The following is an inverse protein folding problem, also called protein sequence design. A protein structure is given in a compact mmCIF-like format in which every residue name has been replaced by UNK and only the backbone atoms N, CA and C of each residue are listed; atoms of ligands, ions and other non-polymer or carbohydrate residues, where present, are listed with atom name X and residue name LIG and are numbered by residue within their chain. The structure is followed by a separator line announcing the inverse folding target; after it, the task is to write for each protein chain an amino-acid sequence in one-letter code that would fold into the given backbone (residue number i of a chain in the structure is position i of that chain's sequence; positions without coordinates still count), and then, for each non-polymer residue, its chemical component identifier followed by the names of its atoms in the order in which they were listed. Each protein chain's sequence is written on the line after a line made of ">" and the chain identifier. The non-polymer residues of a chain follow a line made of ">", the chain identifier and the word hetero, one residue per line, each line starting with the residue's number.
data_IF_585877841211
#
_entry.id   IF_585877841211
#
_cell.length_a   1.000
_cell.length_b   1.000
_cell.length_c   1.000
_cell.angle_alpha   90.00
_cell.angle_beta   90.00
_cell.angle_gamma   90.00
#
_symmetry.space_group_name_H-M   'P 1'
#
loop_
_entity.id
_entity.type
_entity.pdbx_description
1 polymer ?
#
# COMPACT_ATOMS: atom_id res chain seq x y z
N UNK A 1 20.16 6.55 1.14
CA UNK A 1 19.68 5.64 0.60
C UNK A 1 18.78 5.95 -0.15
N UNK A 2 18.30 6.43 -1.28
CA UNK A 2 17.04 7.04 -1.87
C UNK A 2 15.58 6.81 -2.02
N UNK A 3 15.03 7.54 -1.26
CA UNK A 3 13.50 7.52 -1.08
C UNK A 3 12.87 7.77 -2.21
N UNK A 4 11.92 6.72 -2.92
CA UNK A 4 11.46 7.35 -3.73
C UNK A 4 10.25 8.01 -3.65
N UNK A 5 9.72 9.35 -3.22
CA UNK A 5 9.22 10.20 -2.41
C UNK A 5 8.06 10.11 -3.15
N UNK A 6 6.95 10.08 -2.49
CA UNK A 6 5.58 10.87 -2.82
C UNK A 6 4.65 11.58 -2.06
N UNK A 7 3.94 12.14 -3.02
CA UNK A 7 2.92 13.71 -2.00
C UNK A 7 1.71 13.36 -2.43
N UNK A 8 0.90 13.63 -1.11
CA UNK A 8 -0.79 13.77 -1.47
C UNK A 8 -0.77 15.52 -1.48
N UNK A 9 -1.20 15.91 -2.42
CA UNK A 9 -1.63 17.00 -2.98
C UNK A 9 -3.12 17.11 -3.56
N UNK A 10 -3.30 18.66 -3.38
CA UNK A 10 -4.94 18.92 -3.67
C UNK A 10 -4.80 18.81 -5.10
N UNK A 11 -5.84 18.30 -5.90
CA UNK A 11 -6.01 18.78 -7.21
C UNK A 11 -6.83 20.40 -7.19
N UNK A 12 -6.58 21.47 -7.94
CA UNK A 12 -7.37 22.73 -8.32
C UNK A 12 -9.03 22.69 -7.44
N UNK A 13 -9.45 21.50 -7.64
CA UNK A 13 -10.88 21.02 -7.47
C UNK A 13 -10.94 20.57 -6.38
N UNK A 14 -9.92 20.77 -5.24
CA UNK A 14 -9.50 19.59 -3.94
C UNK A 14 -9.87 18.52 -3.62
N UNK A 15 -9.79 17.74 -5.04
CA UNK A 15 -9.60 16.25 -4.78
C UNK A 15 -8.19 15.76 -4.58
N UNK A 16 -7.80 14.79 -4.03
CA UNK A 16 -6.39 14.45 -3.40
C UNK A 16 -6.05 13.54 -4.68
N UNK A 17 -4.26 14.05 -4.99
CA UNK A 17 -4.04 13.40 -5.70
C UNK A 17 -2.71 13.03 -5.34
N UNK A 18 -2.22 11.62 -6.13
CA UNK A 18 -0.73 11.16 -5.25
C UNK A 18 -0.10 12.14 -6.59
N UNK A 19 1.21 13.05 -5.85
CA UNK A 19 2.58 13.16 -6.64
C UNK A 19 3.65 11.93 -6.74
N UNK A 20 4.26 11.25 -7.63
CA UNK A 20 4.94 10.14 -7.28
C UNK A 20 6.14 10.57 -8.99
N UNK A 21 7.23 10.97 -8.81
CA UNK A 21 8.13 11.17 -9.42
C UNK A 21 7.62 12.12 -10.57
N UNK A 22 6.99 13.14 -10.23
CA UNK A 22 7.33 14.39 -11.00
C UNK A 22 5.71 14.22 -11.76
N UNK A 23 4.95 13.03 -11.78
CA UNK A 23 3.46 12.76 -12.29
C UNK A 23 2.61 12.68 -11.25
N UNK A 24 1.29 13.05 -11.70
CA UNK A 24 -0.16 13.09 -10.40
C UNK A 24 -1.20 11.92 -11.24
N UNK A 25 -1.54 11.21 -10.40
CA UNK A 25 -2.61 10.51 -10.19
C UNK A 25 -3.51 10.41 -9.50
N UNK A 26 -4.87 10.42 -9.85
CA UNK A 26 -6.11 10.74 -9.65
C UNK A 26 -6.73 9.14 -9.15
N UNK A 27 -7.47 9.17 -7.92
CA UNK A 27 -8.10 8.04 -7.60
C UNK A 27 -8.82 7.27 -8.77
N UNK A 28 -9.31 6.34 -9.09
CA UNK A 28 -10.04 6.06 -10.39
C UNK A 28 -10.74 4.43 -9.30
N UNK A 29 -10.39 3.94 -8.44
CA UNK A 29 -10.94 3.18 -7.07
C UNK A 29 -10.94 2.94 -6.15
N UNK A 30 -10.91 2.17 -5.30
CA UNK A 30 -10.43 2.16 -3.61
C UNK A 30 -9.26 1.74 -3.71
N UNK A 31 -8.47 1.32 -4.62
CA UNK A 31 -7.55 0.13 -5.09
C UNK A 31 -6.77 0.28 -6.59
N UNK A 32 -7.19 1.29 -6.90
CA UNK A 32 -6.40 2.31 -8.32
C UNK A 32 -6.24 3.77 -8.70
N UNK A 33 -5.27 4.23 -9.10
CA UNK A 33 -5.26 5.88 -9.17
C UNK A 33 -4.74 5.69 -11.05
N UNK A 34 -5.42 6.51 -11.39
CA UNK A 34 -4.57 6.62 -13.24
C UNK A 34 -3.88 7.81 -13.27
N UNK A 35 -2.80 7.80 -13.76
CA UNK A 35 -2.05 9.07 -14.34
C UNK A 35 -3.28 10.76 -14.51
N UNK A 36 -3.28 11.60 -13.86
CA UNK A 36 -4.16 12.57 -13.94
C UNK A 36 -3.77 13.34 -15.59
N UNK A 37 -3.25 13.36 -16.54
CA UNK A 37 -2.87 14.27 -17.69
C UNK A 37 -3.95 14.29 -18.32
N UNK A 38 -4.85 13.03 -17.97
CA UNK A 38 -6.33 12.98 -19.29
C UNK A 38 -5.93 12.83 -20.49
N UNK A 39 -4.57 12.39 -20.77
CA UNK A 39 -4.02 12.06 -22.41
C UNK A 39 -4.88 10.76 -22.78
N UNK A 40 -6.17 10.70 -23.50
CA UNK A 40 -6.68 9.00 -24.00
C UNK A 40 -6.04 7.90 -23.95
N UNK A 41 -4.21 7.91 -24.74
CA UNK A 41 -3.63 7.05 -24.21
C UNK A 41 -2.55 6.62 -23.14
N UNK A 42 -2.70 7.56 -21.90
CA UNK A 42 -1.94 7.07 -21.10
C UNK A 42 -2.81 6.16 -19.89
N UNK A 43 -2.21 4.92 -20.11
CA UNK A 43 -2.85 3.88 -19.36
C UNK A 43 -2.01 3.53 -17.74
N UNK A 44 -0.78 4.53 -17.46
CA UNK A 44 -0.47 4.15 -16.62
C UNK A 44 -1.35 4.35 -15.28
N UNK A 45 -1.10 3.33 -14.28
CA UNK A 45 -2.22 3.69 -12.92
C UNK A 45 -1.21 2.97 -12.14
N UNK A 46 -1.24 3.49 -10.72
CA UNK A 46 -0.91 3.15 -8.96
C UNK A 46 -1.81 1.63 -8.63
N UNK A 47 -1.91 0.98 -8.48
CA UNK A 47 -2.65 0.31 -7.34
C UNK A 47 -2.20 0.03 -5.94
N UNK A 48 -3.36 0.37 -5.24
CA UNK A 48 -2.92 -0.25 -3.70
C UNK A 48 -3.85 -1.14 -3.34
N UNK A 49 -3.68 -2.05 -2.72
CA UNK A 49 -5.09 -2.64 -1.65
C UNK A 49 -4.71 -2.30 -0.06
N UNK A 50 -5.65 -2.54 0.52
CA UNK A 50 -5.71 -2.03 2.22
C UNK A 50 -4.12 -3.11 2.72
N UNK A 51 -3.21 -2.96 3.54
CA UNK A 51 -2.86 -2.86 4.08
C UNK A 51 -1.93 -2.57 5.85
N UNK A 52 -2.26 -3.69 6.31
CA UNK A 52 -1.82 -3.45 8.08
C UNK A 52 -0.42 -3.30 8.16
N UNK A 53 -0.31 -2.11 8.60
CA UNK A 53 1.28 -2.18 9.05
C UNK A 53 1.36 -2.00 10.38
N UNK A 54 2.28 -3.29 10.79
CA UNK A 54 2.25 -4.07 12.48
C UNK A 54 3.49 -4.23 12.40
N UNK A 55 4.60 -3.61 13.78
CA UNK A 55 6.10 -3.72 13.50
C UNK A 55 6.81 -3.89 12.65
N UNK A 56 6.35 -2.65 11.71
CA UNK A 56 7.16 -2.04 10.52
C UNK A 56 7.13 -3.59 9.51
N UNK A 57 6.36 -4.45 9.65
CA UNK A 57 6.18 -5.53 8.52
C UNK A 57 4.37 -5.22 7.98
N UNK A 58 4.41 -5.19 6.55
CA UNK A 58 2.90 -5.42 5.91
C UNK A 58 2.26 -6.64 5.71
N UNK A 59 0.87 -6.41 5.99
CA UNK A 59 -0.18 -7.79 5.91
C UNK A 59 -1.14 -7.74 4.67
N UNK A 60 -1.14 -8.10 3.78
CA UNK A 60 -2.66 -8.02 2.82
C UNK A 60 -3.43 -9.19 3.43
N UNK A 61 -4.76 -8.37 3.68
CA UNK A 61 -5.67 -9.19 3.60
C UNK A 61 -6.46 -10.28 2.16
N UNK A 62 -6.12 -11.80 2.92
CA UNK A 62 -6.40 -13.03 2.31
C UNK A 62 -7.82 -13.65 2.12
N UNK A 63 -8.55 -13.20 3.20
CA UNK A 63 -9.83 -13.46 3.41
C UNK A 63 -10.45 -12.72 4.74
N UNK A 64 -11.78 -12.75 4.95
CA UNK A 64 -12.34 -11.59 5.90
C UNK A 64 -11.30 -11.90 7.24
N UNK A 65 -11.35 -10.70 7.80
CA UNK A 65 -10.58 -10.22 8.89
C UNK A 65 -9.28 -11.32 9.19
N UNK A 66 -8.86 -11.79 8.08
CA UNK A 66 -7.18 -12.77 8.32
C UNK A 66 -6.28 -12.06 7.09
N UNK A 67 -5.42 -12.53 7.83
CA UNK A 67 -4.12 -11.03 6.92
C UNK A 67 -2.67 -11.83 7.09
N UNK A 68 -1.73 -11.67 5.64
CA UNK A 68 -1.00 -12.63 5.73
C UNK A 68 0.53 -11.42 5.77
N UNK A 69 1.68 -11.81 6.17
CA UNK A 69 2.69 -10.66 5.58
C UNK A 69 2.20 -10.93 4.18
N UNK A 70 2.70 -9.33 3.47
CA UNK A 70 2.33 -8.90 1.78
C UNK A 70 3.83 -9.57 1.15
N UNK A 71 4.80 -10.22 1.70
CA UNK A 71 5.58 -10.44 1.13
C UNK A 71 5.78 -12.35 1.31
N UNK A 72 4.48 -13.10 1.89
CA UNK A 72 4.47 -14.49 2.08
C UNK A 72 4.61 -15.00 0.95
N UNK A 73 3.92 -14.83 -0.15
CA UNK A 73 4.13 -15.65 -1.78
C UNK A 73 5.76 -15.37 -2.25
N UNK A 74 6.44 -14.64 -1.99
CA UNK A 74 8.13 -14.42 -1.99
C UNK A 74 8.70 -14.91 -1.64
N UNK A 75 8.68 -14.71 0.02
CA UNK A 75 9.71 -15.28 0.87
C UNK A 75 9.25 -16.48 1.72
N UNK A 76 8.06 -17.00 1.37
CA UNK A 76 7.94 -18.51 2.17
C UNK A 76 7.51 -17.54 3.62
N UNK A 77 7.19 -16.59 3.81
CA UNK A 77 6.66 -15.98 5.07
C UNK A 77 5.17 -16.94 5.81
N UNK A 78 5.45 -17.48 7.01
CA UNK A 78 4.07 -17.74 7.81
C UNK A 78 3.40 -16.34 8.36
N UNK A 79 3.80 -15.30 8.94
CA UNK A 79 3.30 -14.27 9.25
C UNK A 79 2.24 -14.00 9.32
N UNK A 80 1.36 -13.50 10.48
CA UNK A 80 -0.05 -13.42 10.17
C UNK A 80 -0.82 -12.56 11.48
N UNK A 81 -1.53 -12.23 10.87
CA UNK A 81 -3.13 -11.44 11.82
C UNK A 81 -4.46 -11.93 11.79
N UNK A 82 -5.00 -11.55 12.50
CA UNK A 82 -6.34 -12.21 12.85
C UNK A 82 -7.54 -11.05 13.46
N UNK A 83 -8.25 -10.28 12.66
CA UNK A 83 -8.75 -8.98 13.43
C UNK A 83 -9.92 -9.17 13.77
N UNK A 84 -10.44 -8.82 15.10
CA UNK A 84 -12.54 -8.62 15.39
C UNK A 84 -13.24 -8.02 14.23
N UNK A 85 -14.10 -7.59 14.37
CA UNK A 85 -15.58 -6.89 13.81
C UNK A 85 -14.42 -5.33 14.15
N UNK A 86 -14.27 -4.79 14.83
CA UNK A 86 -13.93 -3.78 15.08
C UNK A 86 -12.51 -3.34 15.03
N UNK A 87 -12.05 -4.01 14.12
CA UNK A 87 -10.62 -3.82 13.59
C UNK A 87 -9.64 -4.53 14.23
N UNK A 88 -9.74 -4.44 15.85
CA UNK A 88 -8.67 -4.86 16.77
C UNK A 88 -8.13 -6.22 16.46
N UNK A 89 -6.38 -6.32 16.31
CA UNK A 89 -5.63 -7.49 16.39
C UNK A 89 -6.17 -8.53 17.46
N UNK A 90 -6.61 -9.79 17.40
CA UNK A 90 -6.98 -10.71 18.12
C UNK A 90 -6.07 -11.67 18.46
N UNK A 91 -5.27 -12.25 17.12
CA UNK A 91 -4.20 -13.01 16.99
C UNK A 91 -2.72 -12.74 16.15
N UNK A 92 -1.94 -13.03 16.72
CA UNK A 92 -0.48 -13.04 15.83
C UNK A 92 -0.05 -14.10 15.84
N UNK A 93 1.06 -14.10 14.66
CA UNK A 93 2.06 -15.59 14.34
C UNK A 93 2.66 -14.50 14.13
N UNK A 94 4.20 -14.10 14.81
CA UNK A 94 5.31 -12.73 14.40
C UNK A 94 6.31 -13.39 13.69
N UNK A 95 6.42 -14.74 13.43
CA UNK A 95 7.58 -15.07 12.80
C UNK A 95 7.65 -14.61 11.52
N UNK A 96 8.38 -14.05 11.10
CA UNK A 96 9.09 -13.58 9.86
C UNK A 96 10.19 -14.64 9.46
N UNK A 97 10.31 -14.69 8.17
CA UNK A 97 11.61 -15.14 7.73
C UNK A 97 12.12 -14.67 6.67
N UNK A 98 12.17 -13.20 7.14
CA UNK A 98 12.82 -12.20 6.27
C UNK A 98 12.94 -10.59 7.19
N UNK A 99 13.97 -9.88 6.65
CA UNK A 99 14.09 -9.15 7.13
C UNK A 99 12.63 -7.68 6.53
N UNK A 100 12.78 -6.60 7.79
CA UNK A 100 11.54 -5.80 7.02
C UNK A 100 11.87 -5.37 5.52
N UNK A 101 10.44 -5.20 5.09
CA UNK A 101 10.69 -4.29 3.69
C UNK A 101 11.01 -2.81 3.92
N UNK A 102 11.56 -1.68 3.01
CA UNK A 102 11.00 -0.22 3.23
C UNK A 102 9.26 -0.01 2.05
N UNK A 103 8.63 0.67 3.52
CA UNK A 103 7.53 0.91 2.36
C UNK A 103 7.29 2.57 2.67
N UNK A 104 6.85 3.10 1.80
CA UNK A 104 5.64 4.75 1.89
C UNK A 104 4.62 4.54 2.39
N UNK A 105 4.56 5.24 3.71
CA UNK A 105 3.26 5.37 4.38
C UNK A 105 2.52 6.81 4.15
N UNK A 106 1.22 7.05 3.07
CA UNK A 106 0.89 8.16 3.05
C UNK A 106 0.54 8.64 4.73
N UNK A 107 0.04 10.08 4.81
CA UNK A 107 -0.50 10.83 5.93
C UNK A 107 -2.08 9.82 5.99
N UNK A 108 -2.69 9.21 4.85
CA UNK A 108 -3.86 8.78 4.62
C UNK A 108 -4.27 7.71 5.00
N UNK A 109 -2.74 6.48 5.28
CA UNK A 109 -2.47 5.73 5.85
C UNK A 109 -2.77 4.24 4.38
N UNK A 110 -2.60 4.96 3.35
CA UNK A 110 -2.60 4.36 2.31
C UNK A 110 -1.31 3.79 1.90
N UNK A 111 -0.50 2.27 1.98
CA UNK A 111 0.97 1.58 1.60
C UNK A 111 1.14 1.62 0.23
N UNK A 112 1.82 2.41 -0.07
CA UNK A 112 2.40 1.50 -1.61
C UNK A 112 3.97 1.17 -1.49
N UNK A 113 3.95 -0.26 -2.32
CA UNK A 113 5.57 -1.13 -1.88
C UNK A 113 6.60 -0.31 -3.04
N UNK A 114 7.19 0.16 -2.40
CA UNK A 114 8.21 0.67 -3.31
C UNK A 114 9.00 -0.61 -4.38
N UNK A 115 8.96 -0.44 -5.45
CA UNK A 115 9.66 -1.58 -6.38
C UNK A 115 10.27 -1.08 -6.98
N UNK A 116 12.15 -0.80 -6.22
CA UNK A 116 12.95 -0.25 -7.07
C UNK A 116 13.42 -1.36 -8.03
N UNK A 117 13.61 -0.70 -9.17
CA UNK A 117 14.53 -2.06 -10.17
C UNK A 117 15.99 -1.95 -10.15
#
# INVERSE_FOLDING_TARGET
>A
VNFAHYEIILSQRGRQLILHNGYTYARLSESKWRCSTNYPECKVYIRGKDMILYKDYTYSEKRPAYWQCSIAPQKKCRARLTLNKNGEITMIEDKHTHPKLQYFVSKAGVFVRCNSR
#
